data_IF_843600023206
#
_entry.id   IF_843600023206
#
_cell.length_a   1.000
_cell.length_b   1.000
_cell.length_c   1.000
_cell.angle_alpha   90.00
_cell.angle_beta   90.00
_cell.angle_gamma   90.00
#
_symmetry.space_group_name_H-M   'P 1'
#
loop_
_entity.id
_entity.type
_entity.pdbx_description
1 polymer ?
#
# COMPACT_ATOMS: atom_id res chain seq x y z
N UNK A 1 21.20 0.73 -11.33
CA UNK A 1 21.82 0.48 -12.19
C UNK A 1 21.38 1.38 -12.58
N UNK A 2 21.57 2.00 -14.22
CA UNK A 2 20.72 2.98 -15.14
C UNK A 2 20.12 2.05 -16.18
N UNK A 3 18.33 2.14 -16.30
CA UNK A 3 18.29 1.50 -17.74
C UNK A 3 17.13 2.02 -17.91
N UNK A 4 16.71 2.23 -19.41
CA UNK A 4 15.31 2.62 -19.86
C UNK A 4 14.47 1.75 -19.81
N UNK A 5 13.23 2.10 -19.20
CA UNK A 5 11.99 1.34 -19.52
C UNK A 5 11.20 1.80 -20.08
N UNK A 6 10.00 1.36 -20.93
CA UNK A 6 8.81 1.97 -21.21
C UNK A 6 7.61 1.69 -20.63
N UNK A 7 7.02 2.84 -19.99
CA UNK A 7 5.94 3.56 -18.30
C UNK A 7 4.81 4.19 -19.05
N UNK A 8 4.13 3.55 -19.01
CA UNK A 8 2.41 3.99 -18.88
C UNK A 8 2.40 5.55 -18.84
N UNK A 9 1.70 7.20 -19.31
CA UNK A 9 1.82 8.04 -18.73
C UNK A 9 0.70 8.51 -17.40
N UNK A 10 0.37 7.62 -17.38
CA UNK A 10 -0.77 7.67 -16.18
C UNK A 10 0.30 6.82 -14.77
N UNK A 11 0.86 6.04 -14.91
CA UNK A 11 1.81 5.61 -13.99
C UNK A 11 2.70 6.24 -14.11
N UNK A 12 3.56 7.23 -14.52
CA UNK A 12 4.56 8.45 -14.70
C UNK A 12 4.07 9.40 -14.16
N UNK A 13 3.39 9.86 -14.56
CA UNK A 13 1.93 11.21 -13.51
C UNK A 13 1.76 10.59 -11.96
N UNK A 14 1.47 9.31 -11.46
CA UNK A 14 1.31 9.16 -10.22
C UNK A 14 2.01 8.97 -9.61
N UNK A 15 3.73 8.25 -10.28
CA UNK A 15 4.87 7.99 -9.65
C UNK A 15 5.49 9.58 -9.33
N UNK A 16 5.17 10.61 -9.93
CA UNK A 16 5.29 12.34 -10.04
C UNK A 16 5.27 12.49 -8.44
N UNK A 17 3.70 12.73 -8.43
CA UNK A 17 2.81 12.92 -7.37
C UNK A 17 3.42 12.48 -5.79
N UNK A 18 4.12 10.42 -6.16
CA UNK A 18 4.54 10.00 -5.05
C UNK A 18 5.79 10.59 -4.73
N UNK A 19 6.21 11.38 -5.63
CA UNK A 19 7.95 11.40 -5.70
C UNK A 19 7.95 13.17 -5.07
N UNK A 20 6.95 13.82 -5.24
CA UNK A 20 6.87 15.15 -4.64
C UNK A 20 6.63 15.05 -3.19
N UNK A 21 5.52 14.43 -3.15
CA UNK A 21 5.23 14.28 -1.66
C UNK A 21 5.96 13.89 -0.20
N UNK A 22 6.80 12.28 -1.37
CA UNK A 22 7.63 12.44 -0.14
C UNK A 22 9.39 12.52 -0.25
N UNK A 23 9.65 13.97 -1.12
CA UNK A 23 10.78 14.54 -1.12
C UNK A 23 11.71 13.19 -2.11
N UNK A 24 11.74 12.45 -2.65
CA UNK A 24 12.26 11.52 -3.40
C UNK A 24 12.10 11.46 -5.19
N UNK A 25 13.54 11.09 -5.73
CA UNK A 25 13.51 10.80 -6.82
C UNK A 25 12.76 10.33 -7.35
N UNK A 26 12.46 10.69 -8.72
CA UNK A 26 11.12 9.35 -9.60
C UNK A 26 11.62 8.05 -9.77
N UNK A 27 12.87 7.99 -10.13
CA UNK A 27 13.42 6.91 -10.04
C UNK A 27 13.42 5.73 -8.58
N UNK A 28 13.43 6.42 -7.84
CA UNK A 28 13.81 5.79 -6.34
C UNK A 28 12.30 5.49 -5.86
N UNK A 29 11.02 5.91 -6.38
CA UNK A 29 10.32 5.54 -6.62
C UNK A 29 9.41 4.34 -7.18
N UNK A 30 9.91 4.47 -8.60
CA UNK A 30 9.71 3.71 -9.31
C UNK A 30 10.33 2.15 -8.94
N UNK A 31 11.76 2.49 -8.89
CA UNK A 31 12.46 1.32 -8.02
C UNK A 31 11.40 0.45 -6.95
N UNK A 32 11.14 1.30 -6.13
CA UNK A 32 10.26 0.82 -4.93
C UNK A 32 8.87 0.24 -5.34
N UNK A 33 8.15 1.13 -6.12
CA UNK A 33 6.64 0.28 -6.68
C UNK A 33 7.05 -1.18 -7.65
N UNK A 34 8.09 -1.12 -8.06
CA UNK A 34 8.69 -2.34 -8.63
C UNK A 34 9.12 -3.36 -8.18
N UNK A 35 9.82 -2.91 -6.97
CA UNK A 35 10.26 -4.36 -5.72
C UNK A 35 8.78 -4.45 -5.05
N UNK A 36 8.18 -3.82 -4.71
CA UNK A 36 6.64 -4.01 -4.05
C UNK A 36 5.71 -5.28 -4.96
N UNK A 37 5.72 -4.40 -6.41
CA UNK A 37 5.06 -5.55 -7.43
C UNK A 37 5.57 -6.49 -7.56
N UNK A 38 6.70 -7.07 -7.69
CA UNK A 38 7.63 -8.50 -7.87
C UNK A 38 7.65 -8.94 -6.16
N UNK A 39 6.83 -8.44 -5.31
CA UNK A 39 6.84 -9.26 -3.84
C UNK A 39 5.46 -9.71 -3.84
N UNK A 40 5.28 -11.00 -4.05
CA UNK A 40 3.90 -11.73 -4.46
C UNK A 40 3.03 -11.08 -2.93
N UNK A 41 1.66 -10.72 -3.30
CA UNK A 41 1.17 -10.31 -1.88
C UNK A 41 0.39 -11.94 -1.53
N UNK A 42 1.09 -12.00 -0.41
CA UNK A 42 0.64 -13.32 0.36
C UNK A 42 -0.34 -12.45 1.10
N UNK A 43 -2.10 -12.79 0.77
CA UNK A 43 -2.88 -12.70 1.09
C UNK A 43 -3.39 -14.03 1.75
N UNK A 44 -2.96 -14.04 3.38
CA UNK A 44 -3.64 -15.75 3.95
C UNK A 44 -5.54 -15.33 4.00
N UNK A 45 -6.04 -16.75 3.53
CA UNK A 45 -7.11 -17.27 2.78
C UNK A 45 -7.59 -18.23 3.37
N UNK A 46 -9.00 -17.89 4.01
CA UNK A 46 -9.71 -19.25 4.62
C UNK A 46 -11.13 -19.07 3.73
N UNK A 47 -11.82 -20.26 3.86
CA UNK A 47 -13.00 -19.72 2.49
C UNK A 47 -13.14 -18.88 1.19
N UNK A 48 -11.72 -18.69 0.52
CA UNK A 48 -12.08 -17.77 -0.24
C UNK A 48 -12.01 -16.28 0.45
N UNK A 49 -12.05 -15.79 1.63
CA UNK A 49 -12.20 -14.89 2.14
C UNK A 49 -10.84 -14.27 2.72
N UNK A 50 -10.45 -13.14 2.73
CA UNK A 50 -9.05 -12.81 2.93
C UNK A 50 -8.83 -12.58 4.61
N UNK A 51 -8.18 -13.35 5.24
CA UNK A 51 -8.11 -13.19 6.60
C UNK A 51 -7.48 -12.54 7.24
N UNK A 52 -7.23 -11.80 8.22
CA UNK A 52 -6.00 -10.80 9.11
C UNK A 52 -6.01 -11.73 10.29
N UNK A 53 -5.13 -12.50 10.39
CA UNK A 53 -4.52 -12.73 11.13
C UNK A 53 -4.05 -11.43 12.77
N UNK A 54 -5.01 -11.60 13.85
CA UNK A 54 -4.64 -10.74 14.97
C UNK A 54 -3.98 -11.56 16.03
N UNK A 55 -2.92 -10.75 16.39
CA UNK A 55 -1.92 -11.52 17.26
C UNK A 55 -3.24 -11.58 18.99
N UNK A 56 -2.68 -12.61 19.50
CA UNK A 56 -3.80 -13.03 21.03
C UNK A 56 -3.34 -12.03 21.83
N UNK A 57 -4.33 -11.47 22.55
CA UNK A 57 -4.74 -10.74 23.54
C UNK A 57 -4.95 -9.27 22.84
N UNK A 58 -4.88 -9.09 21.64
CA UNK A 58 -6.08 -8.13 21.16
C UNK A 58 -6.86 -7.38 21.32
N UNK A 59 -7.23 -6.51 21.65
CA UNK A 59 -8.62 -6.10 22.37
C UNK A 59 -9.51 -6.01 21.41
N UNK A 60 -10.82 -6.52 21.37
CA UNK A 60 -12.02 -6.46 19.89
C UNK A 60 -12.26 -4.65 19.56
N UNK A 61 -12.49 -4.89 18.21
CA UNK A 61 -12.59 -3.44 17.72
C UNK A 61 -14.14 -3.98 18.39
N UNK A 62 -14.60 -2.29 19.00
CA UNK A 62 -16.05 -2.35 19.42
C UNK A 62 -17.11 -1.48 18.22
N UNK A 63 -18.54 -1.01 18.44
CA UNK A 63 -19.28 -0.40 17.97
C UNK A 63 -18.80 1.07 18.36
N UNK A 64 -18.48 1.26 19.46
CA UNK A 64 -18.33 2.65 20.10
C UNK A 64 -16.78 3.41 19.53
N UNK A 65 -15.88 2.50 19.21
CA UNK A 65 -14.41 3.16 18.33
C UNK A 65 -14.96 3.09 17.13
N UNK A 66 -15.71 2.39 16.15
CA UNK A 66 -16.00 2.83 15.03
C UNK A 66 -16.75 4.18 14.74
N UNK A 67 -17.88 4.41 15.91
CA UNK A 67 -18.31 5.38 16.05
C UNK A 67 -17.73 6.53 15.69
N UNK A 68 -16.60 6.80 16.85
CA UNK A 68 -15.72 7.64 17.52
C UNK A 68 -14.58 8.11 16.21
N UNK A 69 -14.47 7.22 15.11
CA UNK A 69 -13.74 7.40 14.30
C UNK A 69 -13.97 8.41 13.39
N UNK A 70 -15.63 7.64 12.75
CA UNK A 70 -16.62 8.27 11.98
C UNK A 70 -16.78 9.64 12.00
N UNK A 71 -16.69 10.12 13.29
CA UNK A 71 -17.44 11.20 13.75
C UNK A 71 -15.89 12.14 13.26
N UNK A 72 -14.75 11.79 13.47
CA UNK A 72 -13.00 12.64 13.51
C UNK A 72 -13.04 12.75 11.94
N UNK A 73 -14.26 11.85 11.16
CA UNK A 73 -13.22 12.12 9.50
C UNK A 73 -14.55 13.13 8.43
#
# INVERSE_FOLDING_TARGET
MRTTLDIDDDVVAAARELAASGRRSLGAVISELARRGLTPARVESEDGLPVIRVPAGTAPITPAMVARAVDES
#
